data_IF_533284092785
#
_entry.id   IF_533284092785
#
_cell.length_a   1.000
_cell.length_b   1.000
_cell.length_c   1.000
_cell.angle_alpha   90.00
_cell.angle_beta   90.00
_cell.angle_gamma   90.00
#
_symmetry.space_group_name_H-M   'P 1'
#
loop_
_entity.id
_entity.type
_entity.pdbx_description
1 polymer ?
#
# COMPACT_ATOMS: atom_id res chain seq x y z
N UNK A 1 -63.64 69.13 29.23
CA UNK A 1 -62.33 70.17 28.99
C UNK A 1 -61.51 69.20 29.03
N UNK A 2 -60.29 69.40 28.06
CA UNK A 2 -59.16 68.63 28.26
C UNK A 2 -59.37 67.01 27.93
N UNK A 3 -58.15 66.44 27.05
CA UNK A 3 -57.53 66.37 26.21
C UNK A 3 -56.98 65.35 25.83
N UNK A 4 -56.90 64.40 24.69
CA UNK A 4 -56.32 63.91 23.56
C UNK A 4 -54.99 63.40 24.80
N UNK A 5 -54.70 61.94 24.53
CA UNK A 5 -53.28 61.19 23.93
C UNK A 5 -52.33 60.55 24.25
N UNK A 6 -51.87 59.02 23.92
CA UNK A 6 -50.61 58.41 24.12
C UNK A 6 -49.68 58.34 25.66
N UNK A 7 -49.60 56.93 25.96
CA UNK A 7 -48.13 56.30 25.75
C UNK A 7 -48.36 54.92 26.41
N UNK A 8 -48.75 54.08 25.12
CA UNK A 8 -48.73 52.40 25.12
C UNK A 8 -48.58 51.95 23.77
N UNK A 9 -46.95 52.10 23.50
CA UNK A 9 -47.10 51.46 21.90
C UNK A 9 -45.30 51.38 21.89
N UNK A 10 -44.72 50.99 22.96
CA UNK A 10 -43.30 50.25 22.77
C UNK A 10 -42.85 49.68 23.38
N UNK A 11 -42.87 48.28 23.46
CA UNK A 11 -42.59 46.98 23.89
C UNK A 11 -43.04 45.99 23.70
N UNK A 12 -43.06 45.34 22.37
CA UNK A 12 -43.15 44.12 22.35
C UNK A 12 -42.64 43.55 20.86
N UNK A 13 -41.99 44.42 19.74
CA UNK A 13 -41.19 44.00 18.74
C UNK A 13 -39.75 43.61 19.05
N UNK A 14 -39.06 44.27 20.08
CA UNK A 14 -37.22 43.81 20.27
C UNK A 14 -37.01 42.64 20.68
N UNK A 15 -37.92 41.67 21.54
CA UNK A 15 -37.75 40.14 22.14
C UNK A 15 -38.09 39.28 20.85
N UNK A 16 -39.03 39.23 20.61
CA UNK A 16 -39.28 38.47 19.29
C UNK A 16 -38.10 38.31 18.22
N UNK A 17 -37.55 39.50 17.88
CA UNK A 17 -36.71 39.37 17.05
C UNK A 17 -35.33 38.76 17.42
N UNK A 18 -34.91 38.91 18.24
CA UNK A 18 -33.99 38.90 19.32
C UNK A 18 -33.91 37.41 19.20
N UNK A 19 -34.98 36.62 19.63
CA UNK A 19 -35.30 35.04 20.00
C UNK A 19 -34.90 34.21 18.68
N UNK A 20 -35.71 34.86 17.46
CA UNK A 20 -35.78 34.46 16.12
C UNK A 20 -34.33 34.66 15.93
N UNK A 21 -33.45 35.70 15.91
CA UNK A 21 -31.90 35.63 15.65
C UNK A 21 -30.86 34.55 16.25
N UNK A 22 -31.15 34.86 17.45
CA UNK A 22 -30.70 33.14 18.37
C UNK A 22 -30.65 31.97 17.75
N UNK A 23 -31.83 31.96 16.99
CA UNK A 23 -32.55 30.41 16.47
C UNK A 23 -32.26 29.92 15.49
N UNK A 24 -31.93 31.37 14.39
CA UNK A 24 -31.14 31.17 13.41
C UNK A 24 -29.64 31.01 13.40
N UNK A 25 -29.44 31.39 14.57
CA UNK A 25 -27.72 31.11 14.40
C UNK A 25 -27.48 29.82 15.29
N UNK A 26 -27.71 29.57 15.96
CA UNK A 26 -27.91 27.80 16.38
C UNK A 26 -27.90 27.22 15.23
N UNK A 27 -29.04 27.05 14.62
CA UNK A 27 -29.78 26.35 13.45
C UNK A 27 -28.34 26.23 12.65
N UNK A 28 -27.92 27.68 11.92
CA UNK A 28 -26.75 27.64 11.23
C UNK A 28 -25.62 27.10 12.09
N UNK A 29 -25.29 27.33 12.99
CA UNK A 29 -23.79 26.73 13.76
C UNK A 29 -24.45 24.98 13.95
N UNK A 30 -25.30 24.53 13.78
CA UNK A 30 -25.82 23.16 13.95
C UNK A 30 -25.95 22.42 12.54
N UNK A 31 -25.96 23.27 11.48
CA UNK A 31 -25.65 23.02 9.90
C UNK A 31 -24.89 22.95 9.88
N UNK A 32 -23.52 23.93 10.15
CA UNK A 32 -22.26 23.93 10.15
C UNK A 32 -21.21 23.02 10.93
N UNK A 33 -21.64 23.12 11.85
CA UNK A 33 -21.21 22.15 13.11
C UNK A 33 -21.44 20.46 12.37
N UNK A 34 -22.93 20.25 11.93
CA UNK A 34 -22.88 19.05 10.91
C UNK A 34 -22.62 18.81 10.08
N UNK A 35 -21.99 19.95 8.72
CA UNK A 35 -21.25 19.68 7.35
C UNK A 35 -19.85 19.59 7.99
N UNK A 36 -19.00 20.17 9.37
CA UNK A 36 -17.74 20.26 9.78
C UNK A 36 -17.93 19.03 10.32
N UNK A 37 -18.51 18.10 10.71
CA UNK A 37 -18.25 17.10 11.73
C UNK A 37 -18.57 16.00 10.08
N UNK A 38 -19.70 16.02 9.22
CA UNK A 38 -19.48 15.16 8.12
C UNK A 38 -18.08 15.60 7.02
N UNK A 39 -17.05 16.42 7.35
CA UNK A 39 -15.99 16.72 6.65
C UNK A 39 -14.94 16.34 7.27
N UNK A 40 -15.15 15.95 8.56
CA UNK A 40 -14.05 15.07 9.60
C UNK A 40 -14.25 14.14 9.81
N UNK A 41 -15.48 13.45 9.33
CA UNK A 41 -15.73 12.04 8.87
C UNK A 41 -15.02 11.99 7.58
N UNK A 42 -14.07 12.32 7.25
CA UNK A 42 -13.32 11.73 5.80
C UNK A 42 -14.33 10.22 5.15
N UNK A 43 -14.69 10.00 4.43
CA UNK A 43 -16.21 9.52 3.87
C UNK A 43 -15.10 8.28 3.64
N UNK A 44 -14.85 7.25 4.63
CA UNK A 44 -14.23 6.20 4.70
C UNK A 44 -14.84 5.32 3.40
N UNK A 45 -13.62 4.98 2.28
CA UNK A 45 -14.06 4.49 1.38
C UNK A 45 -14.66 3.01 1.87
N UNK A 46 -15.81 2.76 1.80
CA UNK A 46 -16.79 1.78 1.88
C UNK A 46 -16.38 0.12 1.15
N UNK A 47 -16.17 -0.78 1.91
CA UNK A 47 -16.06 -2.29 1.31
C UNK A 47 -16.44 -2.20 -0.41
N UNK A 48 -15.76 -3.18 -1.15
CA UNK A 48 -15.56 -3.03 -2.19
C UNK A 48 -16.66 -4.31 -2.38
N UNK A 49 -17.94 -4.51 -3.49
CA UNK A 49 -18.11 -6.02 -3.64
C UNK A 49 -17.33 -6.75 -4.39
N UNK A 50 -17.23 -7.78 -4.01
CA UNK A 50 -16.14 -9.12 -5.17
C UNK A 50 -16.20 -8.78 -6.50
N UNK A 51 -17.80 -8.66 -7.30
CA UNK A 51 -17.26 -8.10 -8.51
C UNK A 51 -17.16 -7.02 -8.98
N UNK A 52 -17.41 -5.67 -8.30
CA UNK A 52 -16.78 -4.95 -8.46
C UNK A 52 -15.23 -4.29 -8.81
N UNK A 53 -15.05 -5.40 -6.93
CA UNK A 53 -13.25 -5.34 -7.21
C UNK A 53 -12.94 -6.07 -8.44
N UNK A 54 -13.37 -6.89 -8.77
CA UNK A 54 -12.84 -7.85 -10.24
C UNK A 54 -12.93 -6.61 -11.76
N UNK A 55 -14.04 -6.13 -11.82
CA UNK A 55 -14.23 -4.98 -12.45
C UNK A 55 -13.40 -3.85 -12.62
N UNK A 56 -13.29 -3.03 -11.46
CA UNK A 56 -12.40 -2.01 -10.64
C UNK A 56 -10.63 -2.27 -11.29
N UNK A 57 -10.37 -3.52 -11.16
CA UNK A 57 -9.38 -4.15 -11.09
C UNK A 57 -8.43 -4.30 -13.08
N UNK A 58 -9.95 -4.94 -13.56
CA UNK A 58 -9.98 -5.57 -15.02
C UNK A 58 -9.82 -3.91 -15.61
N UNK A 59 -10.41 -2.94 -15.38
CA UNK A 59 -10.49 -1.66 -16.24
C UNK A 59 -9.55 -0.54 -16.14
N UNK A 60 -9.06 -1.15 -14.83
CA UNK A 60 -7.64 0.18 -14.72
C UNK A 60 -6.42 -0.65 -15.38
N UNK A 61 -6.09 -1.85 -15.10
CA UNK A 61 -5.32 -2.40 -16.23
C UNK A 61 -5.02 -2.30 -17.25
N UNK A 62 -3.88 -2.57 -17.80
CA UNK A 62 -3.45 -2.39 -19.36
C UNK A 62 -2.58 -4.42 -19.33
N UNK A 63 -2.30 -4.03 -20.89
CA UNK A 63 -1.60 -5.17 -21.13
C UNK A 63 -0.26 -5.23 -20.30
N UNK A 64 0.40 -6.54 -19.74
CA UNK A 64 1.80 -6.67 -19.26
C UNK A 64 2.77 -6.48 -20.01
N UNK A 65 3.46 -5.90 -19.42
CA UNK A 65 4.98 -5.66 -20.14
C UNK A 65 6.09 -6.58 -19.63
N UNK A 66 7.26 -6.36 -20.54
CA UNK A 66 8.39 -7.43 -19.86
C UNK A 66 8.93 -6.67 -18.37
N UNK A 67 9.41 -7.52 -18.03
CA UNK A 67 10.78 -7.58 -17.08
C UNK A 67 11.41 -8.47 -16.78
N UNK A 68 12.55 -8.29 -17.08
CA UNK A 68 13.94 -9.51 -17.24
C UNK A 68 13.95 -10.13 -16.05
N UNK A 69 13.52 -10.62 -14.69
CA UNK A 69 13.66 -11.30 -13.80
C UNK A 69 12.48 -11.17 -12.88
N UNK A 70 12.06 -12.50 -12.09
CA UNK A 70 11.13 -12.62 -11.51
C UNK A 70 11.31 -12.37 -10.07
N UNK A 71 10.23 -11.42 -9.66
CA UNK A 71 10.84 -10.55 -8.21
C UNK A 71 9.46 -11.20 -7.38
N UNK A 72 9.84 -11.86 -6.54
CA UNK A 72 8.57 -13.05 -5.39
C UNK A 72 9.01 -12.41 -4.36
N UNK A 73 10.00 -12.09 -3.93
CA UNK A 73 10.00 -10.90 -2.69
C UNK A 73 10.61 -9.77 -2.46
N UNK A 74 10.57 -8.90 -2.03
CA UNK A 74 11.62 -7.71 -1.92
C UNK A 74 13.17 -8.47 -1.59
N UNK A 75 14.14 -7.70 -1.86
CA UNK A 75 15.34 -7.67 -1.55
C UNK A 75 16.14 -6.68 -1.00
N UNK A 76 14.84 -5.64 -0.70
CA UNK A 76 15.65 -3.97 -0.32
C UNK A 76 15.75 -4.48 1.39
N UNK A 77 17.23 -4.02 1.93
CA UNK A 77 17.45 -3.94 2.72
C UNK A 77 17.05 -3.12 4.14
N UNK A 78 17.20 -1.74 3.35
CA UNK A 78 17.10 -0.17 3.95
C UNK A 78 15.49 -0.18 3.79
N UNK A 79 14.23 -0.76 3.38
CA UNK A 79 13.05 -0.40 3.43
C UNK A 79 12.18 -0.16 4.37
N UNK A 80 12.78 -0.14 5.79
CA UNK A 80 12.07 0.12 7.04
C UNK A 80 12.41 1.30 7.01
N UNK A 81 13.71 2.17 6.99
CA UNK A 81 14.68 3.34 7.26
C UNK A 81 13.30 4.07 7.44
N UNK A 82 12.60 4.56 6.18
CA UNK A 82 12.02 5.72 6.36
C UNK A 82 10.67 5.79 7.46
N UNK A 83 10.39 4.32 7.77
CA UNK A 83 9.15 4.27 8.22
C UNK A 83 8.77 4.79 9.44
N UNK A 84 9.90 5.73 10.22
CA UNK A 84 10.14 6.46 11.82
C UNK A 84 9.66 8.07 11.04
N UNK A 85 10.35 8.18 9.69
CA UNK A 85 10.04 9.51 8.78
C UNK A 85 8.94 9.89 8.62
N UNK A 86 8.06 8.55 7.95
CA UNK A 86 6.64 8.97 7.56
C UNK A 86 5.73 9.02 9.04
N UNK A 87 5.66 8.79 9.88
CA UNK A 87 5.39 8.82 11.16
C UNK A 87 5.31 10.31 11.71
N UNK A 88 6.98 10.76 11.62
CA UNK A 88 7.30 11.62 12.05
C UNK A 88 6.11 13.16 11.33
N UNK A 89 6.50 13.01 10.17
CA UNK A 89 5.48 13.61 9.29
C UNK A 89 3.92 13.53 8.92
N UNK A 90 3.51 12.57 9.37
CA UNK A 90 1.99 11.85 9.41
C UNK A 90 1.69 12.05 8.48
N UNK A 91 2.83 11.23 7.67
CA UNK A 91 2.01 10.74 6.28
C UNK A 91 0.93 8.96 6.29
N UNK A 92 0.02 9.84 6.58
CA UNK A 92 -1.32 8.55 7.21
C UNK A 92 -2.62 8.65 6.42
N UNK A 93 -3.43 7.78 6.13
CA UNK A 93 -4.32 7.83 5.47
C UNK A 93 -4.67 8.16 3.92
N UNK A 94 -5.66 8.38 3.66
CA UNK A 94 -5.89 8.51 2.31
C UNK A 94 -5.39 7.23 1.15
N UNK A 95 -4.79 7.60 0.35
CA UNK A 95 -4.52 6.62 -0.65
C UNK A 95 -3.13 6.46 -0.79
N UNK A 96 -2.85 4.76 -0.61
CA UNK A 96 -0.85 4.31 -0.97
C UNK A 96 -1.38 3.60 -2.65
N UNK A 97 -0.15 3.62 -2.89
CA UNK A 97 0.28 3.60 -4.48
C UNK A 97 1.12 2.89 -4.31
N UNK A 98 1.82 1.67 -4.79
CA UNK A 98 2.82 0.59 -5.19
C UNK A 98 3.26 0.25 -6.15
N UNK A 99 4.71 -0.60 -6.30
CA UNK A 99 4.80 -1.23 -6.93
C UNK A 99 5.59 -2.72 -6.52
N UNK A 100 5.72 -3.91 -6.99
CA UNK A 100 6.00 -5.18 -6.63
C UNK A 100 5.23 -5.46 -5.25
N UNK A 101 6.10 -7.04 -5.02
CA UNK A 101 5.21 -7.59 -3.67
C UNK A 101 5.04 -7.19 -2.64
N UNK A 102 5.58 -7.98 -1.91
CA UNK A 102 5.53 -8.03 -0.14
C UNK A 102 5.62 -6.85 0.80
N UNK A 103 6.85 -5.87 0.15
CA UNK A 103 6.80 -4.31 0.84
C UNK A 103 5.94 -3.55 1.17
N UNK A 104 5.34 -3.50 -0.07
CA UNK A 104 4.05 -3.04 0.10
C UNK A 104 3.38 -2.60 1.28
N UNK A 105 2.81 -4.29 1.88
CA UNK A 105 2.17 -4.29 3.31
C UNK A 105 2.15 -4.04 4.20
N UNK A 106 4.23 -3.62 4.59
CA UNK A 106 4.57 -3.12 5.51
C UNK A 106 4.29 -1.59 5.38
N UNK A 107 4.20 -0.75 4.67
CA UNK A 107 4.11 0.39 4.10
C UNK A 107 2.50 0.69 4.49
N UNK A 108 1.77 -0.01 3.81
CA UNK A 108 -0.29 -0.03 3.96
C UNK A 108 -0.21 -0.32 5.14
N UNK A 109 0.63 -1.29 6.04
CA UNK A 109 0.38 -1.23 7.98
C UNK A 109 0.89 0.10 8.52
N UNK A 110 1.90 0.87 7.98
CA UNK A 110 2.47 2.26 8.50
C UNK A 110 1.47 3.28 8.28
N UNK A 111 1.12 3.11 6.87
CA UNK A 111 0.33 4.79 6.76
C UNK A 111 -0.91 4.47 6.88
N UNK A 112 -1.68 3.28 7.44
CA UNK A 112 -3.30 2.90 7.15
C UNK A 112 -4.14 3.60 6.36
N UNK A 113 -3.78 3.61 5.03
CA UNK A 113 -4.62 4.33 3.61
C UNK A 113 -5.84 3.43 4.09
N UNK A 114 -7.02 4.25 2.92
CA UNK A 114 -7.71 3.67 3.03
C UNK A 114 -8.19 2.96 2.01
N UNK A 115 -7.21 2.86 0.62
CA UNK A 115 -7.75 2.03 -0.21
C UNK A 115 -6.12 2.16 -0.78
N UNK A 116 -5.60 1.33 -1.27
CA UNK A 116 -4.26 0.92 -2.32
C UNK A 116 -4.12 0.11 -3.36
N UNK A 117 -3.36 0.66 -4.11
CA UNK A 117 -3.51 0.20 -5.41
C UNK A 117 -1.92 -0.13 -5.65
N UNK A 118 -1.82 -1.77 -6.38
CA UNK A 118 -0.46 -2.32 -6.68
C UNK A 118 -0.14 -1.81 -7.82
N UNK A 119 0.41 -1.17 -8.47
CA UNK A 119 0.53 -1.25 -9.96
C UNK A 119 1.80 -1.19 -10.33
N UNK A 120 1.77 -3.06 -10.88
CA UNK A 120 3.22 -3.79 -11.86
C UNK A 120 3.63 -3.76 -13.33
N UNK A 121 4.28 -3.17 -13.57
CA UNK A 121 4.15 -4.22 -15.49
C UNK A 121 4.44 -5.28 -15.45
N UNK A 122 4.45 -6.25 -14.60
CA UNK A 122 4.27 -7.79 -14.49
C UNK A 122 2.95 -8.06 -14.61
N UNK A 123 1.99 -8.91 -15.47
CA UNK A 123 0.90 -9.62 -15.10
C UNK A 123 1.22 -10.66 -13.87
N UNK A 124 2.00 -11.48 -13.60
CA UNK A 124 2.77 -12.44 -12.52
C UNK A 124 2.57 -11.56 -11.18
N UNK A 125 3.26 -10.47 -11.13
CA UNK A 125 3.04 -9.32 -9.91
C UNK A 125 1.27 -9.38 -9.11
N UNK A 126 0.27 -8.92 -10.28
CA UNK A 126 -0.74 -9.30 -9.93
C UNK A 126 -1.55 -10.20 -9.13
N UNK A 127 -1.35 -11.52 -10.12
CA UNK A 127 -1.66 -12.96 -9.92
C UNK A 127 -1.05 -12.95 -8.27
N UNK A 128 0.29 -12.63 -8.49
CA UNK A 128 0.74 -12.62 -6.95
C UNK A 128 0.33 -12.13 -5.74
N UNK A 129 -0.58 -11.11 -5.82
CA UNK A 129 -1.13 -10.11 -4.84
C UNK A 129 -2.87 -11.05 -5.09
N UNK A 130 -2.99 -11.31 -5.89
CA UNK A 130 -4.25 -12.25 -5.46
C UNK A 130 -4.16 -13.62 -4.83
N UNK A 131 -3.30 -13.93 -4.95
CA UNK A 131 -2.78 -14.94 -3.90
C UNK A 131 -2.69 -14.68 -2.40
N UNK A 132 -1.91 -13.54 -2.10
CA UNK A 132 -1.83 -13.29 -0.85
C UNK A 132 -2.99 -12.98 -0.35
N UNK A 133 -3.77 -12.10 -1.19
CA UNK A 133 -5.17 -11.57 -0.83
C UNK A 133 -6.22 -12.96 -0.70
N UNK A 134 -5.92 -13.63 -1.18
CA UNK A 134 -6.96 -15.09 -0.75
C UNK A 134 -6.20 -15.86 0.90
N UNK A 135 -4.98 -15.96 0.37
CA UNK A 135 -4.18 -15.99 1.98
C UNK A 135 -4.57 -15.25 3.18
N UNK A 136 -4.96 -14.26 3.08
CA UNK A 136 -5.15 -13.15 4.26
C UNK A 136 -6.69 -13.23 4.39
N UNK A 137 -7.64 -13.85 3.34
CA UNK A 137 -8.83 -13.68 3.90
C UNK A 137 -8.98 -15.59 4.38
N UNK A 138 -8.38 -16.70 4.34
CA UNK A 138 -8.31 -17.38 4.62
C UNK A 138 -7.61 -17.37 6.31
N UNK A 139 -6.81 -16.88 6.08
CA UNK A 139 -6.14 -17.27 7.67
C UNK A 139 -6.21 -15.99 8.69
N UNK A 140 -6.94 -15.79 9.64
CA UNK A 140 -7.36 -15.33 10.67
C UNK A 140 -6.43 -14.89 11.88
N UNK A 141 -4.81 -15.27 11.81
CA UNK A 141 -3.95 -14.90 12.31
C UNK A 141 -2.23 -15.14 11.29
N UNK A 142 -1.71 -14.42 11.81
CA UNK A 142 -0.47 -14.55 10.80
C UNK A 142 0.55 -15.89 11.06
N UNK A 143 -0.30 -16.67 12.03
CA UNK A 143 0.88 -18.31 11.84
C UNK A 143 -0.09 -19.35 10.60
N UNK A 144 -1.58 -18.77 10.65
CA UNK A 144 -2.03 -19.19 9.59
C UNK A 144 -1.74 -18.59 8.02
N UNK A 145 -1.36 -17.32 8.15
CA UNK A 145 -1.32 -17.49 6.71
C UNK A 145 0.01 -17.43 6.28
N UNK A 146 0.93 -17.90 7.45
CA UNK A 146 2.30 -18.55 6.99
C UNK A 146 1.86 -19.86 6.64
N UNK A 147 1.42 -20.66 7.39
CA UNK A 147 0.49 -21.62 7.53
C UNK A 147 0.69 -22.26 5.95
N UNK A 148 -0.69 -21.21 5.50
CA UNK A 148 -0.77 -21.84 3.60
C UNK A 148 0.19 -20.98 2.97
N UNK A 149 0.86 -20.10 3.41
CA UNK A 149 1.90 -19.77 2.20
C UNK A 149 2.80 -21.02 2.07
N UNK A 150 3.28 -21.34 3.18
CA UNK A 150 4.34 -22.30 3.02
C UNK A 150 4.16 -23.81 2.85
N UNK A 151 2.41 -24.15 2.85
CA UNK A 151 1.85 -25.56 2.86
C UNK A 151 2.40 -26.06 4.39
N UNK A 152 2.85 -25.45 5.52
CA UNK A 152 3.06 -26.27 6.63
C UNK A 152 2.06 -26.27 7.87
N UNK A 153 1.81 -27.15 7.62
CA UNK A 153 0.43 -27.48 9.13
C UNK A 153 0.05 -27.64 10.59
N UNK A 154 -0.16 -26.53 11.18
CA UNK A 154 -0.17 -25.87 12.21
C UNK A 154 -0.31 -26.90 13.92
N UNK A 155 0.50 -27.24 14.47
CA UNK A 155 0.34 -27.86 15.21
C UNK A 155 -0.24 -27.06 16.28
N UNK A 156 -1.50 -27.24 16.88
CA UNK A 156 -2.67 -26.77 17.96
C UNK A 156 -1.81 -26.50 19.49
N UNK A 157 -1.19 -27.60 19.86
CA UNK A 157 0.11 -27.12 20.78
C UNK A 157 0.85 -26.55 21.36
N UNK A 158 1.78 -26.20 20.01
CA UNK A 158 3.32 -25.95 20.00
C UNK A 158 3.27 -24.25 18.55
N UNK A 159 1.87 -24.21 18.17
CA UNK A 159 1.81 -23.13 17.14
C UNK A 159 2.30 -21.48 17.90
N UNK A 160 2.78 -20.75 17.33
CA UNK A 160 2.93 -19.22 17.93
C UNK A 160 1.74 -18.76 17.95
N UNK A 161 1.77 -17.94 19.71
CA UNK A 161 0.28 -17.11 19.75
C UNK A 161 0.41 -16.03 19.46
N UNK A 162 -0.84 -15.63 18.64
CA UNK A 162 -1.76 -14.58 18.21
C UNK A 162 -0.77 -13.29 18.46
N UNK A 163 -0.12 -13.51 19.89
CA UNK A 163 0.98 -11.84 20.28
C UNK A 163 2.61 -12.43 19.78
N UNK A 164 2.65 -13.32 19.41
CA UNK A 164 3.93 -13.53 19.12
C UNK A 164 4.47 -12.86 18.24
N UNK A 165 5.60 -12.18 18.69
CA UNK A 165 6.79 -11.78 17.60
C UNK A 165 7.03 -12.47 16.08
N UNK A 166 7.71 -11.66 15.17
CA UNK A 166 8.21 -12.37 14.28
C UNK A 166 9.42 -13.20 14.47
N UNK A 167 10.02 -13.29 15.20
CA UNK A 167 11.03 -14.10 15.09
C UNK A 167 10.28 -15.71 15.56
N UNK A 168 9.46 -15.48 16.69
CA UNK A 168 9.13 -17.04 17.12
C UNK A 168 8.29 -17.16 15.73
N UNK A 169 7.54 -16.73 15.20
CA UNK A 169 7.06 -17.12 14.19
C UNK A 169 7.71 -17.79 12.56
N UNK A 170 9.01 -17.28 12.78
CA UNK A 170 10.09 -17.74 11.45
C UNK A 170 10.78 -18.82 12.08
N UNK A 171 10.87 -18.77 13.67
CA UNK A 171 11.63 -19.85 14.18
C UNK A 171 10.46 -21.08 14.30
N UNK A 172 9.10 -21.12 14.12
CA UNK A 172 8.96 -22.20 14.43
C UNK A 172 8.75 -22.94 13.08
N UNK A 173 7.88 -22.06 12.32
CA UNK A 173 8.42 -22.65 10.61
C UNK A 173 9.55 -23.06 9.85
N UNK A 174 10.90 -22.64 10.65
CA UNK A 174 11.45 -23.67 10.30
C UNK A 174 11.85 -24.75 10.36
N UNK A 175 11.00 -25.29 11.84
CA UNK A 175 11.57 -26.46 12.65
C UNK A 175 10.18 -27.38 11.68
N UNK A 176 9.19 -27.46 11.29
CA UNK A 176 7.96 -28.29 10.77
C UNK A 176 8.59 -28.11 9.52
N UNK A 177 8.02 -29.60 8.78
CA UNK A 177 7.92 -29.93 7.32
C UNK A 177 6.71 -29.56 6.56
N UNK A 178 7.11 -28.98 5.17
CA UNK A 178 5.98 -28.51 4.24
C UNK A 178 5.29 -30.03 3.81
N UNK A 179 3.67 -29.40 4.03
CA UNK A 179 2.79 -30.78 4.05
C UNK A 179 2.43 -30.68 2.29
N UNK A 180 2.37 -31.83 1.56
CA UNK A 180 1.73 -31.91 -0.10
C UNK A 180 0.25 -32.06 -0.28
N UNK A 181 -0.51 -32.34 0.20
CA UNK A 181 -2.02 -32.74 0.57
C UNK A 181 -2.44 -30.68 0.73
N UNK A 182 -1.72 -30.61 2.10
CA UNK A 182 -2.49 -29.11 2.40
C UNK A 182 -1.72 -28.23 1.04
N UNK A 183 -0.32 -27.92 0.36
CA UNK A 183 -0.55 -27.39 -1.19
C UNK A 183 -1.50 -27.72 -1.95
N UNK A 184 -1.87 -29.16 -2.39
CA UNK A 184 -2.90 -29.21 -3.57
C UNK A 184 -3.79 -28.76 -3.00
N UNK A 185 -4.16 -28.37 -1.93
CA UNK A 185 -6.15 -28.16 -0.93
C UNK A 185 -5.83 -26.73 -1.28
N UNK A 186 -5.08 -25.92 -0.85
CA UNK A 186 -4.65 -24.75 -0.48
C UNK A 186 -4.79 -24.06 -2.38
N UNK A 187 -4.44 -24.55 -2.93
CA UNK A 187 -3.67 -24.34 -4.71
C UNK A 187 -4.87 -24.42 -5.43
N UNK A 188 -6.20 -25.33 -5.23
CA UNK A 188 -7.43 -26.02 -5.75
C UNK A 188 -8.20 -24.54 -5.07
N UNK A 189 -8.15 -24.33 -3.60
CA UNK A 189 -8.58 -23.34 -2.77
C UNK A 189 -8.92 -22.12 -3.17
N UNK A 190 -7.71 -21.69 -3.34
CA UNK A 190 -7.60 -20.17 -4.02
C UNK A 190 -8.11 -19.81 -5.48
N UNK A 191 -8.33 -20.66 -6.82
CA UNK A 191 -8.31 -20.61 -7.58
C UNK A 191 -9.78 -21.04 -7.97
N UNK A 192 -10.46 -21.30 -6.81
CA UNK A 192 -12.06 -21.72 -6.78
C UNK A 192 -12.46 -20.66 -6.12
N UNK A 193 -12.20 -19.94 -5.11
CA UNK A 193 -12.25 -18.43 -4.71
C UNK A 193 -12.14 -17.77 -5.49
N UNK A 194 -11.09 -17.35 -6.41
CA UNK A 194 -11.12 -16.52 -7.56
C UNK A 194 -11.92 -16.91 -8.70
N UNK A 195 -12.41 -18.02 -9.14
CA UNK A 195 -13.18 -18.21 -10.24
C UNK A 195 -14.62 -17.72 -9.52
N UNK A 196 -15.27 -18.31 -8.39
CA UNK A 196 -16.81 -18.18 -7.86
C UNK A 196 -16.65 -17.06 -6.93
N UNK A 197 -16.01 -16.70 -6.17
CA UNK A 197 -16.27 -15.47 -5.04
C UNK A 197 -16.03 -14.18 -6.01
N UNK A 198 -15.24 -14.16 -6.91
CA UNK A 198 -14.26 -12.93 -7.04
C UNK A 198 -15.11 -12.82 -9.00
N UNK A 199 -15.72 -14.05 -9.13
CA UNK A 199 -16.10 -14.32 -10.93
C UNK A 199 -14.79 -13.78 -11.71
N UNK A 200 -13.95 -14.33 -11.63
CA UNK A 200 -12.59 -13.66 -12.39
C UNK A 200 -12.63 -14.78 -13.31
N UNK A 201 -12.64 -14.36 -14.58
CA UNK A 201 -12.36 -15.36 -15.82
C UNK A 201 -10.95 -15.58 -15.76
N UNK A 202 -10.18 -16.53 -15.50
CA UNK A 202 -8.94 -17.28 -15.54
C UNK A 202 -8.89 -17.96 -16.13
N UNK A 203 -8.06 -17.61 -17.21
CA UNK A 203 -7.02 -17.91 -18.47
C UNK A 203 -5.69 -19.02 -17.65
N UNK A 204 -5.67 -19.57 -18.84
CA UNK A 204 -4.21 -20.53 -18.85
C UNK A 204 -3.06 -20.33 -18.45
N UNK A 205 -3.12 -18.81 -18.98
CA UNK A 205 -1.51 -18.11 -17.93
C UNK A 205 -2.27 -17.35 -16.71
N UNK A 206 -2.69 -16.91 -16.28
CA UNK A 206 -3.54 -16.73 -14.89
C UNK A 206 -3.00 -17.91 -13.88
N UNK A 207 -3.86 -19.24 -14.45
CA UNK A 207 -3.88 -20.59 -13.51
C UNK A 207 -2.14 -20.71 -13.29
N UNK A 208 -1.21 -20.71 -14.61
CA UNK A 208 0.12 -21.26 -14.23
C UNK A 208 0.66 -20.39 -13.64
N UNK A 209 0.67 -18.69 -13.45
CA UNK A 209 0.85 -18.12 -12.71
C UNK A 209 1.02 -17.80 -11.23
N UNK A 210 -0.05 -18.43 -10.99
CA UNK A 210 -0.69 -18.56 -9.59
C UNK A 210 -0.25 -19.77 -9.15
N UNK A 211 -0.14 -20.91 -9.69
CA UNK A 211 0.48 -22.06 -9.24
C UNK A 211 2.35 -21.62 -9.25
N UNK A 212 2.54 -21.39 -10.23
CA UNK A 212 3.86 -20.43 -9.96
C UNK A 212 4.32 -20.29 -8.90
N UNK A 213 3.44 -19.20 -8.05
CA UNK A 213 3.55 -18.32 -7.02
C UNK A 213 3.36 -19.49 -5.79
N UNK A 214 3.04 -20.10 -5.72
CA UNK A 214 2.60 -21.01 -4.31
C UNK A 214 3.56 -21.94 -4.53
N UNK A 215 3.53 -22.94 -6.22
CA UNK A 215 4.67 -23.36 -5.86
C UNK A 215 6.57 -22.92 -5.02
N UNK A 216 6.94 -21.93 -5.61
CA UNK A 216 8.10 -20.86 -5.65
C UNK A 216 8.22 -20.87 -3.45
N UNK A 217 6.54 -20.58 -3.20
CA UNK A 217 6.72 -20.76 -1.43
C UNK A 217 6.87 -21.54 -1.20
N UNK A 218 6.12 -22.59 -1.19
CA UNK A 218 6.01 -24.39 -0.91
C UNK A 218 7.66 -24.76 -0.81
N UNK A 219 8.45 -24.36 -2.37
CA UNK A 219 8.97 -24.97 -2.47
C UNK A 219 10.89 -24.21 -1.58
N UNK A 220 10.63 -23.33 -1.67
CA UNK A 220 11.92 -22.64 -0.61
C UNK A 220 11.47 -22.06 0.87
N UNK A 221 10.13 -22.21 0.77
CA UNK A 221 9.95 -21.61 2.07
C UNK A 221 10.51 -20.04 2.81
N UNK A 222 10.67 -20.27 3.64
CA UNK A 222 11.47 -18.88 4.42
C UNK A 222 12.67 -18.76 3.94
N UNK A 223 13.68 -19.37 2.70
CA UNK A 223 14.65 -19.54 1.98
C UNK A 223 14.39 -18.92 0.84
N UNK A 224 13.44 -18.08 0.59
CA UNK A 224 13.36 -17.69 -0.95
C UNK A 224 13.90 -16.57 -0.95
N UNK A 225 14.48 -16.23 -1.92
CA UNK A 225 14.72 -14.85 -2.33
C UNK A 225 14.14 -13.97 -3.03
N UNK A 226 14.43 -13.05 -3.43
CA UNK A 226 13.81 -12.23 -4.29
C UNK A 226 13.50 -12.77 -6.02
N UNK A 227 15.23 -14.12 -6.31
CA UNK A 227 14.64 -14.62 -7.25
C UNK A 227 13.97 -16.09 -7.35
N UNK A 228 13.60 -16.50 -6.36
CA UNK A 228 13.16 -17.74 -6.15
C UNK A 228 13.92 -18.86 -6.07
N UNK A 229 15.41 -18.52 -4.86
CA UNK A 229 15.72 -19.17 -4.07
C UNK A 229 17.20 -18.87 -4.25
N UNK A 230 18.22 -19.76 -3.59
CA UNK A 230 19.44 -19.74 -3.98
C UNK A 230 20.41 -20.40 -5.13
N UNK A 231 20.90 -19.23 -5.88
CA UNK A 231 21.60 -20.12 -6.68
C UNK A 231 22.56 -21.53 -6.32
N UNK A 232 22.23 -22.21 -7.44
CA UNK A 232 22.82 -23.70 -7.28
C UNK A 232 24.49 -23.16 -7.15
N UNK A 233 25.02 -22.43 -7.14
CA UNK A 233 26.38 -21.90 -6.93
C UNK A 233 26.65 -21.54 -5.39
N UNK A 234 25.97 -21.46 -4.78
CA UNK A 234 25.80 -20.91 -3.16
C UNK A 234 26.32 -19.53 -2.83
N UNK A 235 25.97 -18.27 -3.97
CA UNK A 235 26.07 -16.99 -3.57
C UNK A 235 24.92 -16.15 -4.18
N UNK A 236 23.77 -16.19 -3.56
CA UNK A 236 23.09 -15.48 -3.56
C UNK A 236 23.25 -14.31 -2.27
N UNK A 237 23.69 -12.65 -3.13
CA UNK A 237 23.35 -11.59 -1.70
C UNK A 237 22.71 -11.03 -1.88
N UNK A 238 21.35 -11.78 -2.04
CA UNK A 238 19.97 -11.27 -1.55
C UNK A 238 19.40 -12.02 -0.06
N UNK A 239 18.88 -11.37 0.61
CA UNK A 239 18.51 -11.87 1.61
C UNK A 239 17.03 -12.27 1.12
N UNK A 240 17.22 -13.69 2.68
CA UNK A 240 16.11 -14.66 2.49
C UNK A 240 15.03 -13.80 2.83
N UNK A 241 13.79 -14.60 2.60
CA UNK A 241 12.30 -14.00 3.21
C UNK A 241 12.59 -13.71 4.71
N UNK A 242 13.06 -15.06 5.52
CA UNK A 242 13.70 -14.76 6.79
C UNK A 242 14.14 -13.67 7.65
N UNK A 243 15.75 -13.44 6.17
CA UNK A 243 16.29 -12.41 6.81
C UNK A 243 15.41 -11.10 6.99
N UNK A 244 14.77 -10.98 5.59
CA UNK A 244 13.34 -9.72 5.21
C UNK A 244 12.61 -9.41 6.05
N UNK A 245 12.04 -10.62 6.69
CA UNK A 245 11.08 -10.46 7.67
C UNK A 245 11.88 -10.37 9.30
N UNK A 246 12.68 -10.22 9.88
CA UNK A 246 13.40 -10.44 10.68
C UNK A 246 14.27 -8.75 10.46
N UNK A 247 14.33 -8.31 9.79
CA UNK A 247 15.08 -6.88 9.57
C UNK A 247 14.70 -5.78 10.33
N UNK A 248 15.34 -5.13 11.37
CA UNK A 248 15.34 -3.85 12.02
C UNK A 248 15.38 -2.56 11.27
N UNK A 249 14.90 -1.45 11.74
CA UNK A 249 15.04 0.12 11.10
C UNK A 249 16.18 0.19 12.28
N UNK A 250 16.62 1.62 11.74
CA UNK A 250 17.78 2.36 12.15
C UNK A 250 17.81 2.21 13.53
N UNK A 251 16.66 2.59 14.53
CA UNK A 251 16.13 2.04 15.59
C UNK A 251 16.14 1.33 16.47
N UNK A 252 16.84 0.45 15.67
CA UNK A 252 16.77 -1.03 16.11
C UNK A 252 15.28 -2.19 16.20
N UNK A 253 13.90 -0.94 15.56
CA UNK A 253 12.84 -1.75 16.03
C UNK A 253 12.00 -2.48 14.38
N UNK A 254 11.84 -3.52 14.96
CA UNK A 254 10.96 -4.68 13.55
C UNK A 254 9.47 -4.22 13.59
N UNK A 255 9.61 -3.41 12.26
CA UNK A 255 8.55 -2.92 11.82
C UNK A 255 7.58 -3.40 10.57
N UNK A 256 8.33 -4.43 10.34
CA UNK A 256 7.77 -5.56 9.11
C UNK A 256 5.80 -5.29 9.31
N UNK A 257 5.06 -5.60 8.91
CA UNK A 257 3.59 -5.83 9.04
C UNK A 257 2.97 -7.17 9.68
N UNK A 258 4.13 -8.13 9.76
CA UNK A 258 4.10 -9.48 10.07
C UNK A 258 4.04 -9.31 11.31
N UNK A 259 4.85 -8.10 12.22
CA UNK A 259 5.71 -8.44 13.69
C UNK A 259 4.72 -8.54 14.27
N UNK A 260 3.39 -7.16 14.60
CA UNK A 260 2.69 -6.97 15.16
C UNK A 260 0.90 -7.72 14.64
N UNK A 261 0.21 -8.44 15.80
CA UNK A 261 -0.81 -8.65 15.44
C UNK A 261 -2.28 -7.23 14.61
N UNK A 262 -1.48 -6.16 15.10
CA UNK A 262 -2.33 -5.26 14.84
C UNK A 262 -2.38 -4.93 13.58
N UNK A 263 -1.30 -4.25 12.82
CA UNK A 263 -0.24 -4.90 11.54
C UNK A 263 -0.93 -5.81 11.02
N UNK A 264 -1.21 -6.72 11.04
CA UNK A 264 -1.80 -8.22 10.32
C UNK A 264 -3.16 -7.99 10.33
N UNK A 265 -4.02 -7.38 11.63
CA UNK A 265 -5.50 -7.47 11.90
C UNK A 265 -5.78 -6.04 10.48
N UNK A 266 -5.12 -5.04 10.42
CA UNK A 266 -5.21 -4.27 9.37
C UNK A 266 -5.53 -4.82 8.09
N UNK A 267 -3.99 -5.23 8.03
CA UNK A 267 -3.87 -5.63 6.29
C UNK A 267 -5.46 -6.86 5.84
N UNK A 268 -5.65 -7.84 6.77
CA UNK A 268 -6.20 -8.46 6.61
C UNK A 268 -7.96 -7.93 6.35
N UNK A 269 -8.27 -7.05 7.12
CA UNK A 269 -9.62 -6.47 6.89
C UNK A 269 -9.53 -5.34 5.86
N UNK A 270 -8.39 -4.74 4.99
CA UNK A 270 -8.05 -4.22 3.97
C UNK A 270 -8.66 -5.60 2.88
N UNK A 271 -8.03 -6.69 2.77
CA UNK A 271 -8.00 -7.31 2.14
C UNK A 271 -9.48 -8.04 2.07
N UNK A 272 -10.43 -7.97 3.01
CA UNK A 272 -11.41 -8.89 2.88
C UNK A 272 -12.54 -8.01 2.69
N UNK A 273 -12.25 -6.74 2.62
CA UNK A 273 -12.92 -5.26 2.28
C UNK A 273 -12.73 -4.75 1.01
N UNK A 274 -11.59 -5.65 -0.12
CA UNK A 274 -10.97 -5.75 -1.16
C UNK A 274 -10.57 -4.32 -1.51
N UNK A 275 -10.19 -3.70 -1.05
CA UNK A 275 -9.12 -2.22 -0.78
C UNK A 275 -7.52 -2.34 -1.29
N UNK A 276 -7.29 -3.96 -1.39
CA UNK A 276 -6.07 -3.37 -1.72
C UNK A 276 -6.11 -4.59 -3.00
N UNK A 277 -5.98 -3.14 -4.38
CA UNK A 277 -6.06 -3.45 -6.11
C UNK A 277 -5.57 -3.59 -6.66
N UNK A 278 -4.63 -5.19 -7.25
CA UNK A 278 -3.76 -4.73 -7.98
C UNK A 278 -3.89 -4.77 -8.96
N UNK A 279 -3.05 -3.88 -9.56
CA UNK A 279 -2.88 -3.49 -11.38
C UNK A 279 -1.74 -3.73 -12.09
N UNK A 280 -2.18 -4.20 -13.26
CA UNK A 280 -1.13 -4.59 -14.42
C UNK A 280 -0.82 -3.04 -15.12
N UNK A 281 0.11 -2.56 -15.09
CA UNK A 281 0.32 -1.36 -15.49
C UNK A 281 1.89 -1.09 -15.42
N UNK A 282 2.20 -0.31 -16.73
CA UNK A 282 3.75 0.72 -16.75
C UNK A 282 3.54 1.80 -16.11
N UNK A 283 4.24 2.68 -15.17
CA UNK A 283 4.21 3.69 -14.71
C UNK A 283 4.38 4.66 -15.35
N UNK A 284 5.14 4.73 -17.04
CA UNK A 284 5.18 5.54 -18.36
C UNK A 284 4.08 5.36 -19.09
N UNK A 285 3.50 4.07 -18.86
CA UNK A 285 2.20 3.54 -19.76
C UNK A 285 1.21 4.50 -20.08
N UNK A 286 0.29 4.63 -21.35
CA UNK A 286 -1.12 5.34 -21.55
C UNK A 286 -2.05 5.44 -20.54
N UNK A 287 -2.28 4.26 -19.89
CA UNK A 287 -3.53 3.93 -19.11
C UNK A 287 -3.59 3.76 -17.91
N UNK A 288 -2.54 2.59 -17.23
CA UNK A 288 -3.14 2.41 -15.83
C UNK A 288 -3.09 3.23 -14.69
N UNK A 289 -2.19 4.32 -14.70
CA UNK A 289 -1.69 5.28 -13.33
C UNK A 289 -2.89 6.34 -14.06
N UNK A 290 -3.15 6.60 -15.39
CA UNK A 290 -3.93 7.81 -15.70
C UNK A 290 -5.57 7.12 -15.08
N UNK A 291 -5.59 5.89 -15.23
CA UNK A 291 -7.11 5.27 -14.90
C UNK A 291 -7.26 5.47 -13.47
N UNK A 292 -6.33 4.97 -13.14
CA UNK A 292 -5.92 4.71 -11.30
C UNK A 292 -6.63 6.80 -11.18
N UNK A 293 -5.56 7.64 -11.83
CA UNK A 293 -5.86 8.74 -11.53
C UNK A 293 -7.37 9.63 -11.28
N UNK A 294 -7.59 8.93 -12.79
CA UNK A 294 -9.43 9.25 -12.84
C UNK A 294 -10.22 8.63 -11.74
N UNK A 295 -10.04 7.26 -11.67
CA UNK A 295 -11.12 6.74 -10.40
C UNK A 295 -10.80 7.31 -9.30
N UNK A 296 -9.82 7.66 -8.74
CA UNK A 296 -9.71 8.76 -7.05
C UNK A 296 -9.91 9.98 -6.98
N UNK A 297 -10.14 10.78 -8.72
CA UNK A 297 -11.08 12.08 -8.84
C UNK A 297 -12.36 11.78 -8.15
N UNK A 298 -12.39 10.72 -9.34
CA UNK A 298 -14.36 10.52 -9.56
C UNK A 298 -14.51 10.75 -7.97
N UNK A 299 -13.40 9.55 -6.94
CA UNK A 299 -14.11 9.66 -5.91
C UNK A 299 -13.38 10.85 -4.53
N UNK A 300 -12.89 11.72 -5.04
CA UNK A 300 -12.64 12.60 -4.09
C UNK A 300 -11.21 12.33 -3.21
N UNK A 301 -10.69 10.99 -4.13
CA UNK A 301 -9.93 10.68 -3.03
C UNK A 301 -8.46 10.68 -3.28
N UNK A 302 -7.10 11.34 -2.10
CA UNK A 302 -5.95 11.84 -2.54
C UNK A 302 -4.45 10.60 -2.15
N UNK A 303 -3.85 11.15 -3.15
CA UNK A 303 -2.87 9.70 -3.07
C UNK A 303 -1.81 10.76 -1.67
N UNK A 304 -1.47 9.75 -0.56
CA UNK A 304 -1.17 10.26 0.32
C UNK A 304 0.88 9.46 0.42
N UNK A 305 0.93 8.40 -0.10
CA UNK A 305 1.90 7.76 -0.92
C UNK A 305 2.06 6.86 -1.91
N UNK A 306 3.56 7.14 -2.39
CA UNK A 306 3.42 6.53 -3.62
C UNK A 306 5.04 5.55 -3.69
N UNK A 307 4.85 3.83 -3.52
CA UNK A 307 5.83 3.74 -3.52
C UNK A 307 6.67 3.31 -4.83
N UNK A 308 7.68 3.42 -5.25
CA UNK A 308 7.84 3.31 -6.63
C UNK A 308 9.43 2.65 -6.70
N UNK A 309 9.77 1.92 -5.75
CA UNK A 309 11.03 1.32 -5.75
C UNK A 309 11.89 2.32 -6.66
N UNK A 310 12.98 0.84 -7.44
CA UNK A 310 13.65 1.56 -8.03
C UNK A 310 13.48 1.45 -9.51
N UNK A 311 11.83 1.71 -9.90
CA UNK A 311 11.63 1.45 -11.49
C UNK A 311 11.90 2.76 -12.25
N UNK A 312 12.46 3.86 -11.61
CA UNK A 312 12.52 5.29 -12.29
C UNK A 312 13.75 5.13 -12.81
N UNK A 313 14.90 4.30 -12.70
CA UNK A 313 16.22 4.37 -12.83
C UNK A 313 15.87 3.19 -14.61
N UNK A 314 15.17 2.65 -14.51
CA UNK A 314 14.67 1.75 -15.68
C UNK A 314 14.04 2.83 -16.36
N UNK A 315 12.87 4.09 -16.15
CA UNK A 315 12.31 5.15 -17.23
C UNK A 315 13.64 5.71 -17.86
N UNK A 316 14.83 6.18 -16.72
CA UNK A 316 15.59 6.75 -17.65
C UNK A 316 16.78 6.22 -18.46
N UNK A 317 16.76 5.07 -18.10
CA UNK A 317 17.48 4.42 -19.50
C UNK A 317 16.68 3.86 -20.72
N UNK A 318 15.44 3.48 -20.51
CA UNK A 318 14.51 3.28 -21.49
C UNK A 318 13.92 5.27 -22.28
N UNK A 319 14.43 6.04 -22.18
CA UNK A 319 13.80 7.50 -22.13
C UNK A 319 12.53 7.32 -21.84
N UNK A 320 12.01 6.58 -20.97
CA UNK A 320 10.35 7.07 -21.30
C UNK A 320 10.24 7.85 -19.74
N UNK A 321 10.84 8.21 -18.90
CA UNK A 321 11.02 9.05 -18.17
C UNK A 321 9.85 10.20 -18.22
N UNK A 322 9.72 11.17 -19.35
CA UNK A 322 9.19 12.30 -19.39
C UNK A 322 7.58 11.75 -19.61
N UNK A 323 7.27 10.60 -19.70
CA UNK A 323 6.21 9.85 -19.63
C UNK A 323 5.08 9.47 -18.13
N UNK A 324 5.89 8.69 -17.23
CA UNK A 324 6.16 8.97 -16.24
C UNK A 324 5.50 9.81 -15.58
N UNK A 325 6.46 10.89 -15.77
CA UNK A 325 6.22 12.26 -14.84
C UNK A 325 5.09 13.00 -15.24
N UNK A 326 4.75 12.85 -16.67
CA UNK A 326 3.37 13.44 -16.74
C UNK A 326 1.92 12.74 -16.35
N UNK A 327 2.36 11.67 -16.33
CA UNK A 327 0.99 10.33 -15.25
C UNK A 327 0.83 10.86 -13.81
N UNK A 328 2.35 10.89 -13.45
CA UNK A 328 2.52 11.89 -11.91
C UNK A 328 1.41 13.19 -11.80
N UNK A 329 1.74 13.90 -12.59
CA UNK A 329 0.78 14.73 -12.70
C UNK A 329 -0.75 14.96 -12.89
N UNK A 330 -1.55 13.46 -13.14
CA UNK A 330 -2.39 13.62 -13.46
C UNK A 330 -3.18 13.12 -12.18
N UNK A 331 -2.17 12.47 -11.19
CA UNK A 331 -2.62 11.68 -9.73
C UNK A 331 -3.37 12.93 -8.25
N UNK A 332 -4.31 12.98 -7.98
CA UNK A 332 -4.69 13.85 -7.11
C UNK A 332 -3.97 13.47 -5.72
N UNK A 333 -3.14 14.47 -5.56
CA UNK A 333 -2.05 14.74 -4.56
C UNK A 333 -2.18 16.02 -3.95
N UNK A 334 -1.38 16.12 -2.53
CA UNK A 334 -1.66 16.95 -1.64
C UNK A 334 0.11 17.92 -1.15
N UNK A 335 0.23 18.58 -0.60
CA UNK A 335 1.24 18.81 0.01
C UNK A 335 2.04 18.27 0.85
N UNK A 336 1.62 17.04 1.26
CA UNK A 336 2.20 15.88 1.94
C UNK A 336 2.50 14.88 1.38
N UNK A 337 1.81 14.61 -0.08
CA UNK A 337 2.18 13.65 -0.84
C UNK A 337 3.53 13.20 -0.52
N UNK A 338 4.08 11.95 -0.51
CA UNK A 338 5.26 11.29 -0.88
C UNK A 338 5.57 10.31 -1.75
N UNK A 339 6.47 10.43 -2.71
CA UNK A 339 6.96 9.16 -2.61
C UNK A 339 7.85 8.72 -2.33
N UNK A 340 8.17 7.04 -1.97
CA UNK A 340 9.36 6.22 -1.29
C UNK A 340 9.93 5.55 -2.68
N UNK A 341 11.04 6.08 -2.19
CA UNK A 341 12.16 5.43 -3.27
C UNK A 341 12.98 4.57 -2.82
N UNK A 342 13.69 3.45 -3.28
CA UNK A 342 14.89 2.96 -3.48
C UNK A 342 15.92 2.70 -4.20
N UNK A 343 17.12 3.24 -3.51
CA UNK A 343 18.19 3.07 -4.62
C UNK A 343 19.23 2.45 -3.72
N UNK A 344 19.51 1.79 -5.41
CA UNK A 344 20.03 0.04 -4.98
C UNK A 344 21.51 0.57 -6.48
N UNK A 345 21.95 1.89 -6.62
CA UNK A 345 23.33 2.11 -6.95
C UNK A 345 24.64 1.81 -5.84
N UNK A 346 25.45 2.72 -6.07
CA UNK A 346 26.90 2.98 -5.45
C UNK A 346 26.16 3.23 -3.42
N UNK A 347 24.74 3.94 -3.62
CA UNK A 347 24.74 4.22 -2.20
C UNK A 347 22.93 3.13 -2.34
N UNK A 348 23.36 2.46 -1.33
CA UNK A 348 21.96 1.70 -1.06
C UNK A 348 21.19 2.78 0.50
N UNK A 349 19.72 3.13 -0.08
CA UNK A 349 19.24 4.19 0.83
C UNK A 349 17.58 3.78 0.31
N UNK A 350 16.92 4.01 1.02
CA UNK A 350 15.19 4.12 0.97
C UNK A 350 15.30 5.31 1.39
N UNK A 351 14.72 6.46 0.10
CA UNK A 351 13.85 7.59 0.71
C UNK A 351 12.74 8.64 0.00
N UNK A 352 12.50 9.09 1.15
CA UNK A 352 11.55 10.14 0.80
C UNK A 352 11.38 11.25 -0.16
N UNK A 353 10.22 11.69 -0.84
CA UNK A 353 10.41 12.91 -1.68
C UNK A 353 9.01 13.42 -1.55
N UNK A 354 9.28 14.56 -1.56
CA UNK A 354 7.22 14.98 -1.62
C UNK A 354 7.37 15.18 -3.64
N UNK A 355 6.09 14.53 -3.53
CA UNK A 355 5.40 14.32 -4.77
C UNK A 355 5.54 15.69 -5.67
N UNK A 356 5.18 16.85 -4.61
CA UNK A 356 4.94 18.43 -5.44
C UNK A 356 6.61 18.58 -6.06
N UNK A 357 7.51 18.80 -5.01
CA UNK A 357 8.57 18.92 -5.45
C UNK A 357 9.33 18.01 -6.33
N UNK A 358 8.79 17.12 -6.81
CA UNK A 358 9.37 16.13 -7.79
C UNK A 358 8.73 16.90 -9.09
N UNK A 359 7.46 17.44 -9.15
CA UNK A 359 6.60 17.77 -10.45
C UNK A 359 7.26 19.05 -10.60
N UNK A 360 7.68 20.18 -9.66
CA UNK A 360 8.36 21.79 -9.64
C UNK A 360 9.86 21.44 -10.14
N UNK A 361 10.53 20.22 -9.82
CA UNK A 361 11.86 19.83 -10.12
C UNK A 361 11.84 18.92 -12.00
N UNK A 362 10.88 18.88 -12.17
CA UNK A 362 10.31 18.02 -13.64
C UNK A 362 10.07 19.32 -14.43
N UNK A 363 9.14 20.57 -14.09
CA UNK A 363 8.94 21.27 -14.91
C UNK A 363 9.75 22.35 -15.36
N UNK A 364 10.79 22.22 -14.52
CA UNK A 364 11.67 23.30 -14.48
C UNK A 364 13.23 22.31 -15.01
N UNK A 365 13.03 21.39 -15.92
CA UNK A 365 14.06 20.69 -16.11
C UNK A 365 14.93 20.34 -15.63
N UNK A 366 15.37 20.42 -14.46
CA UNK A 366 16.20 20.04 -13.47
C UNK A 366 16.49 18.39 -13.55
N UNK A 367 15.76 17.78 -14.14
CA UNK A 367 16.02 16.11 -13.93
C UNK A 367 16.76 15.61 -15.52
N UNK A 368 17.98 15.69 -15.66
CA UNK A 368 18.33 15.47 -16.90
C UNK A 368 19.45 14.21 -16.91
N UNK A 369 19.23 13.61 -15.42
CA UNK A 369 19.67 11.89 -15.69
C UNK A 369 18.63 11.51 -14.21
N UNK A 370 18.99 10.17 -13.68
CA UNK A 370 18.27 9.14 -12.82
C UNK A 370 19.53 9.86 -11.48
N UNK A 371 20.39 10.55 -11.39
CA UNK A 371 21.15 11.06 -10.36
C UNK A 371 20.92 12.45 -9.99
N UNK A 372 20.13 13.44 -10.72
CA UNK A 372 19.48 14.34 -10.60
C UNK A 372 18.43 13.99 -9.73
N UNK A 373 17.34 13.05 -9.77
CA UNK A 373 16.12 12.29 -9.16
C UNK A 373 16.59 11.96 -8.03
N UNK A 374 17.67 11.54 -7.68
CA UNK A 374 17.86 10.73 -6.57
C UNK A 374 18.96 11.67 -5.72
N UNK A 375 19.50 12.73 -6.15
CA UNK A 375 20.08 13.79 -5.23
C UNK A 375 19.74 15.25 -5.18
N UNK A 376 19.03 15.56 -6.14
CA UNK A 376 18.78 17.07 -5.86
C UNK A 376 17.86 17.29 -5.10
N UNK A 377 17.09 16.22 -4.76
CA UNK A 377 15.96 16.82 -3.37
C UNK A 377 15.51 15.09 -2.77
N UNK A 378 15.57 15.23 -1.26
CA UNK A 378 14.76 14.54 -0.53
C UNK A 378 14.47 14.63 0.72
N UNK A 379 13.63 14.15 1.42
CA UNK A 379 12.98 14.65 2.70
C UNK A 379 14.45 14.10 3.87
N UNK A 380 15.20 14.43 4.41
CA UNK A 380 16.06 14.09 5.29
C UNK A 380 15.39 14.31 6.37
N UNK A 381 15.73 12.85 7.13
CA UNK A 381 16.01 12.18 8.64
C UNK A 381 16.82 13.01 9.48
N UNK A 382 16.47 13.62 10.41
CA UNK A 382 17.05 14.50 11.30
C UNK A 382 17.80 14.21 12.17
N UNK A 383 17.77 12.64 12.34
CA UNK A 383 18.33 11.88 13.08
C UNK A 383 19.29 10.95 12.39
N UNK A 384 19.28 10.83 11.07
CA UNK A 384 20.42 9.79 10.04
C UNK A 384 21.75 10.67 10.32
N UNK A 385 22.53 10.06 11.33
CA UNK A 385 23.89 9.76 10.82
C UNK A 385 23.89 9.19 9.38
N UNK A 386 24.47 9.92 8.49
CA UNK A 386 24.95 9.00 7.04
C UNK A 386 25.73 7.60 7.45
N UNK A 387 25.03 6.53 7.29
CA UNK A 387 25.31 5.33 7.71
C UNK A 387 25.20 4.87 5.72
N UNK A 388 25.89 5.51 5.19
CA UNK A 388 26.51 5.12 3.32
C UNK A 388 27.30 3.80 4.10
N UNK A 389 26.07 2.41 4.20
CA UNK A 389 26.67 1.57 4.50
C UNK A 389 27.24 1.52 2.71
N UNK A 390 28.92 1.49 2.56
CA UNK A 390 29.71 1.54 1.63
C UNK A 390 29.64 -0.63 1.71
N UNK A 391 29.47 -1.35 1.12
CA UNK A 391 29.50 -2.68 0.96
C UNK A 391 30.19 -2.98 -0.27
#
# INVERSE_FOLDING_TARGET
MKKRVHLFRQLSLGKFFATQKILIVFSLAAVFASSLVHDLYAQRVEPIAPEKFTEIMNSLSEEGGYYQSDIWITNEQTYLDVIGLLKERSVQGGVYIGVAPNQNFTYIAAIKPELAFIVDIRHQNRMQHLVYKILFELSETRAEFFSYLFAKPLDPKESPSVNADINEIVNYFYNIPSDRDMFNQTQSTIIDILQTKYNLALNSTDIREINAVLQVFYQYNLSITSGGGQNRRGRSNRPTFAEILRLRDPAGKQLNAFNSREDYVYLRTMNLENKIIPVTGNFAGSKALSAVAQFLKERNLTVTAFYVSNVERYLFQDRIFNNWARNVKLLPIDENSVFIRNISSNYRATRLQLIQTFISNFDSGRYRSYYDLILLDYIRDNNSIEHIRQY
#
